data_IF_046100991928
#
_entry.id   IF_046100991928
#
_cell.length_a   1.000
_cell.length_b   1.000
_cell.length_c   1.000
_cell.angle_alpha   90.00
_cell.angle_beta   90.00
_cell.angle_gamma   90.00
#
_symmetry.space_group_name_H-M   'P 1'
#
loop_
_entity.id
_entity.type
_entity.pdbx_description
1 polymer ?
#
# COMPACT_ATOMS: atom_id res chain seq x y z
N UNK A 1 -4.97 4.36 -0.77
CA UNK A 1 -5.08 4.00 -2.32
C UNK A 1 -5.01 5.21 -2.41
N UNK A 2 -5.03 5.27 -4.02
CA UNK A 2 -4.58 6.60 -5.13
C UNK A 2 -5.73 6.63 -6.06
N UNK A 3 -6.37 7.40 -7.00
CA UNK A 3 -6.64 7.08 -8.37
C UNK A 3 -6.18 6.99 -9.26
N UNK A 4 -6.55 5.98 -10.56
CA UNK A 4 -5.53 5.31 -11.32
C UNK A 4 -5.24 6.86 -12.08
N UNK A 5 -3.76 6.01 -12.81
CA UNK A 5 -3.50 7.17 -13.67
C UNK A 5 -4.03 7.98 -14.79
N UNK A 6 -4.48 9.01 -14.86
CA UNK A 6 -4.96 9.34 -15.99
C UNK A 6 -4.64 8.75 -17.46
N UNK A 7 -5.49 8.58 -18.35
CA UNK A 7 -5.53 8.27 -19.90
C UNK A 7 -5.36 9.34 -20.85
N UNK A 8 -3.92 9.81 -20.94
CA UNK A 8 -3.50 10.91 -21.64
C UNK A 8 -3.77 10.36 -22.72
N UNK A 9 -3.60 9.04 -23.27
CA UNK A 9 -3.82 8.95 -24.87
C UNK A 9 -5.48 8.93 -25.22
N UNK A 10 -6.37 9.01 -24.55
CA UNK A 10 -7.74 9.10 -24.81
C UNK A 10 -8.05 10.25 -24.87
N UNK A 11 -7.55 10.88 -24.07
CA UNK A 11 -7.38 12.06 -23.70
C UNK A 11 -7.27 13.33 -25.02
N UNK A 12 -5.96 12.98 -25.82
CA UNK A 12 -5.35 13.38 -26.91
C UNK A 12 -6.64 12.99 -28.33
N UNK A 13 -6.71 11.84 -28.19
CA UNK A 13 -7.90 11.43 -28.93
C UNK A 13 -9.06 12.47 -29.01
N UNK A 14 -9.70 12.27 -27.65
CA UNK A 14 -10.78 13.36 -27.55
C UNK A 14 -10.44 14.78 -27.72
N UNK A 15 -9.06 15.24 -27.85
CA UNK A 15 -9.06 16.67 -28.44
C UNK A 15 -8.82 17.69 -27.05
N UNK A 16 -9.06 16.73 -26.22
CA UNK A 16 -8.66 17.79 -25.33
C UNK A 16 -7.18 18.32 -24.87
N UNK A 17 -6.70 19.64 -24.50
CA UNK A 17 -5.38 19.95 -24.18
C UNK A 17 -4.90 19.81 -22.92
N UNK A 18 -3.52 19.29 -22.71
CA UNK A 18 -3.03 19.38 -21.88
C UNK A 18 -3.49 20.69 -20.49
N UNK A 19 -3.86 20.44 -19.44
CA UNK A 19 -4.11 21.59 -18.85
C UNK A 19 -5.15 21.87 -17.52
N UNK A 20 -5.46 22.82 -16.94
CA UNK A 20 -6.50 22.49 -15.96
C UNK A 20 -7.58 21.62 -16.10
N UNK A 21 -7.62 21.10 -17.08
CA UNK A 21 -9.08 19.96 -17.55
C UNK A 21 -8.53 19.14 -16.97
N UNK A 22 -7.05 18.47 -17.39
CA UNK A 22 -6.66 17.16 -16.95
C UNK A 22 -6.67 16.94 -15.42
N UNK A 23 -6.66 17.90 -14.74
CA UNK A 23 -6.77 18.04 -12.92
C UNK A 23 -8.12 17.54 -12.62
N UNK A 24 -9.13 18.10 -12.96
CA UNK A 24 -10.39 17.93 -13.07
C UNK A 24 -10.76 16.43 -13.47
N UNK A 25 -10.37 16.12 -14.85
CA UNK A 25 -10.52 14.46 -15.20
C UNK A 25 -9.79 13.90 -14.27
N UNK A 26 -9.12 13.80 -13.75
CA UNK A 26 -8.26 13.38 -13.13
C UNK A 26 -8.26 12.72 -11.50
N UNK A 27 -9.32 14.10 -10.97
CA UNK A 27 -9.74 14.05 -9.84
C UNK A 27 -11.28 13.14 -10.09
N UNK A 28 -12.33 12.95 -11.34
CA UNK A 28 -12.63 12.25 -11.36
C UNK A 28 -14.00 13.45 -11.72
N UNK A 29 -14.03 14.43 -12.08
CA UNK A 29 -14.84 15.47 -12.44
C UNK A 29 -15.33 14.75 -13.92
N UNK A 30 -16.99 16.05 -13.75
CA UNK A 30 -17.14 15.73 -15.25
C UNK A 30 -17.04 17.23 -15.88
N UNK A 31 -16.39 17.48 -16.75
CA UNK A 31 -16.39 18.76 -17.51
C UNK A 31 -16.75 18.60 -18.74
N UNK A 32 -17.21 19.82 -19.32
CA UNK A 32 -17.44 20.67 -20.00
C UNK A 32 -16.40 21.54 -21.44
N UNK A 33 -16.23 20.56 -22.30
CA UNK A 33 -15.44 21.35 -23.37
C UNK A 33 -16.19 22.66 -24.17
N UNK A 34 -15.56 23.06 -24.95
CA UNK A 34 -15.70 24.78 -25.34
C UNK A 34 -16.48 24.08 -26.41
N UNK A 35 -15.80 22.89 -27.61
CA UNK A 35 -17.18 22.39 -28.06
C UNK A 35 -18.49 21.89 -28.18
N UNK A 36 -18.66 21.49 -26.54
CA UNK A 36 -19.80 21.87 -26.39
C UNK A 36 -20.54 20.10 -25.76
N UNK A 37 -18.95 18.91 -25.53
CA UNK A 37 -18.89 17.74 -25.36
C UNK A 37 -19.20 18.04 -23.67
N UNK A 38 -19.79 17.02 -23.20
CA UNK A 38 -19.20 16.34 -21.68
C UNK A 38 -18.49 15.23 -21.50
N UNK A 39 -17.31 15.51 -21.04
CA UNK A 39 -16.52 13.76 -20.59
C UNK A 39 -16.59 13.76 -18.98
N UNK A 40 -16.51 12.50 -18.83
CA UNK A 40 -16.78 11.97 -17.11
C UNK A 40 -15.44 11.74 -17.50
N UNK A 41 -14.94 12.18 -16.19
CA UNK A 41 -12.79 11.81 -15.55
C UNK A 41 -12.52 10.26 -15.53
N UNK A 42 -14.09 9.24 -14.74
CA UNK A 42 -13.90 8.20 -14.21
C UNK A 42 -14.28 7.42 -15.91
N UNK A 43 -13.94 7.56 -16.91
CA UNK A 43 -13.75 7.29 -18.55
C UNK A 43 -11.88 7.27 -18.37
N UNK A 44 -11.62 8.41 -18.57
CA UNK A 44 -10.33 8.41 -18.47
C UNK A 44 -9.37 8.07 -17.56
N UNK A 45 -9.80 7.50 -16.44
CA UNK A 45 -9.15 6.83 -15.28
C UNK A 45 -8.62 5.04 -15.56
N UNK A 46 -7.58 4.79 -15.10
CA UNK A 46 -7.19 3.42 -15.29
C UNK A 46 -7.45 2.87 -14.14
N UNK A 47 -7.27 1.91 -13.62
CA UNK A 47 -7.52 1.07 -12.20
C UNK A 47 -7.13 1.59 -11.07
N UNK A 48 -7.92 2.30 -10.02
CA UNK A 48 -7.39 2.02 -9.02
C UNK A 48 -5.68 1.55 -8.58
N UNK A 49 -4.86 2.43 -7.85
CA UNK A 49 -3.47 2.01 -7.16
C UNK A 49 -3.81 1.68 -6.02
N UNK A 50 -3.55 0.61 -5.33
CA UNK A 50 -3.68 0.08 -4.07
C UNK A 50 -2.08 0.96 -3.40
N UNK A 51 -2.67 1.51 -2.18
CA UNK A 51 -1.53 1.72 -1.43
C UNK A 51 -1.18 1.30 -1.19
N UNK A 52 0.51 1.53 -0.84
CA UNK A 52 1.56 0.38 0.09
C UNK A 52 1.22 0.55 1.78
N UNK A 53 1.47 -0.66 2.14
CA UNK A 53 1.00 -0.76 3.64
C UNK A 53 2.75 -1.61 3.91
N UNK A 54 3.26 -0.48 5.08
CA UNK A 54 4.56 -0.32 5.54
C UNK A 54 4.57 -0.97 6.90
N UNK A 55 4.07 -2.18 8.02
CA UNK A 55 4.67 -2.13 9.45
C UNK A 55 5.79 -1.97 9.86
N UNK A 56 6.14 -1.45 10.85
CA UNK A 56 7.20 -1.21 11.65
C UNK A 56 7.14 -1.91 12.70
N UNK A 57 7.57 -2.64 13.75
CA UNK A 57 7.44 -2.82 14.87
C UNK A 57 8.91 -2.59 15.52
N UNK A 58 8.61 -2.31 16.68
CA UNK A 58 9.44 -1.74 17.52
C UNK A 58 10.37 -3.46 18.71
N UNK A 59 11.01 -3.05 19.35
CA UNK A 59 11.32 -4.31 20.24
C UNK A 59 9.91 -4.77 20.82
N UNK A 60 10.11 -6.10 20.90
CA UNK A 60 8.68 -6.95 20.95
C UNK A 60 8.79 -8.27 21.10
N UNK A 61 8.42 -8.95 22.09
CA UNK A 61 8.57 -10.17 22.16
C UNK A 61 6.84 -10.63 21.41
N UNK A 62 6.75 -11.83 21.12
CA UNK A 62 5.72 -12.53 20.42
C UNK A 62 4.06 -12.00 21.32
N UNK A 63 3.52 -11.33 20.54
CA UNK A 63 1.59 -10.95 20.87
C UNK A 63 0.69 -10.83 19.74
N UNK A 64 -0.46 -10.78 19.95
CA UNK A 64 -1.49 -11.14 18.83
C UNK A 64 -1.77 -9.45 18.11
N UNK A 65 -1.30 -8.14 19.19
CA UNK A 65 -1.15 -7.01 18.29
C UNK A 65 -0.21 -6.78 17.02
N UNK A 66 1.09 -7.62 17.04
CA UNK A 66 1.73 -7.96 16.10
C UNK A 66 1.53 -8.27 14.71
N UNK A 67 0.19 -9.19 15.27
CA UNK A 67 -0.35 -9.67 13.89
C UNK A 67 -1.64 -8.70 13.41
N UNK A 68 -2.40 -8.15 14.19
CA UNK A 68 -3.14 -6.89 13.71
C UNK A 68 -2.55 -6.10 13.24
N UNK A 69 -1.58 -5.49 13.48
CA UNK A 69 -0.56 -4.46 13.00
C UNK A 69 0.07 -4.66 11.64
N UNK A 70 0.34 -5.90 11.40
CA UNK A 70 1.13 -6.29 10.09
C UNK A 70 0.00 -6.62 9.18
N UNK A 71 -1.19 -6.97 9.29
CA UNK A 71 -2.21 -7.62 8.47
C UNK A 71 -2.12 -6.97 7.16
N UNK A 72 -1.84 -8.03 6.21
CA UNK A 72 -1.56 -8.25 4.54
C UNK A 72 -0.53 -6.55 3.78
N UNK A 73 0.38 -6.94 5.12
CA UNK A 73 1.52 -5.72 5.13
C UNK A 73 2.21 -6.03 3.40
N UNK A 74 2.23 -4.68 2.89
CA UNK A 74 3.50 -5.26 1.76
C UNK A 74 4.65 -5.49 2.30
N UNK A 75 5.41 -4.70 3.14
CA UNK A 75 6.66 -4.90 4.09
C UNK A 75 6.25 -4.98 5.69
N UNK A 76 6.88 -5.56 6.34
CA UNK A 76 6.74 -5.31 7.64
C UNK A 76 8.32 -5.64 8.42
N UNK A 77 8.38 -4.60 8.80
CA UNK A 77 9.89 -4.57 9.75
C UNK A 77 9.45 -4.96 11.02
N UNK A 78 10.79 -6.17 11.27
CA UNK A 78 10.09 -6.68 12.53
C UNK A 78 11.53 -7.07 13.17
N UNK A 79 11.78 -7.00 14.55
CA UNK A 79 13.02 -7.38 15.18
C UNK A 79 13.16 -8.87 15.33
N UNK A 80 14.10 -9.42 15.14
CA UNK A 80 15.00 -10.48 15.12
C UNK A 80 16.29 -10.56 16.30
N UNK A 81 15.93 -10.07 17.72
CA UNK A 81 17.43 -10.15 17.94
C UNK A 81 17.79 -11.40 18.29
N UNK A 82 17.24 -12.60 17.99
CA UNK A 82 17.69 -14.02 18.47
C UNK A 82 17.61 -15.02 17.76
N UNK A 83 18.15 -16.09 17.46
CA UNK A 83 18.36 -16.75 16.70
C UNK A 83 17.06 -18.26 16.94
N UNK A 84 16.96 -18.72 16.34
CA UNK A 84 15.74 -19.25 16.53
C UNK A 84 15.80 -20.46 17.81
N UNK A 85 17.03 -21.04 18.25
CA UNK A 85 17.41 -22.00 19.13
C UNK A 85 17.13 -20.68 20.53
N UNK A 86 17.04 -19.46 20.59
CA UNK A 86 17.83 -18.81 22.04
C UNK A 86 16.51 -18.31 22.41
N UNK A 87 15.19 -19.32 22.18
CA UNK A 87 13.71 -18.80 22.37
C UNK A 87 13.51 -18.33 23.83
N UNK A 88 13.75 -19.34 24.81
CA UNK A 88 14.00 -18.89 26.30
C UNK A 88 14.67 -17.15 26.56
N UNK A 89 15.42 -17.06 25.47
CA UNK A 89 16.10 -15.83 26.21
C UNK A 89 15.42 -15.00 25.16
N UNK A 90 15.09 -15.08 23.84
CA UNK A 90 14.11 -13.80 23.58
C UNK A 90 12.86 -13.52 24.54
N UNK A 91 12.11 -14.67 25.21
CA UNK A 91 11.02 -14.25 26.11
C UNK A 91 11.37 -13.75 27.53
N UNK A 92 12.77 -13.85 27.92
CA UNK A 92 13.25 -13.24 29.12
C UNK A 92 13.96 -11.48 29.25
N UNK A 93 14.19 -11.70 27.80
CA UNK A 93 14.47 -10.18 27.41
C UNK A 93 13.70 -9.45 26.70
N UNK A 94 11.80 -9.69 26.71
CA UNK A 94 11.22 -9.45 25.65
C UNK A 94 11.07 -8.60 24.30
N UNK A 95 11.99 -10.12 24.00
CA UNK A 95 12.86 -9.67 22.38
C UNK A 95 11.96 -10.67 21.65
N UNK A 96 11.89 -11.02 20.05
CA UNK A 96 11.43 -12.14 19.45
C UNK A 96 13.03 -12.90 18.28
N UNK A 97 12.46 -14.14 18.27
CA UNK A 97 13.67 -14.71 17.53
C UNK A 97 13.21 -14.98 15.86
N UNK A 98 14.24 -14.95 15.31
CA UNK A 98 14.19 -15.22 13.78
C UNK A 98 12.64 -15.94 13.37
N UNK A 99 12.70 -16.81 14.12
CA UNK A 99 11.46 -17.95 13.80
C UNK A 99 10.39 -17.12 14.05
N UNK A 100 10.22 -17.03 15.18
CA UNK A 100 8.96 -15.79 15.73
C UNK A 100 8.69 -14.75 14.80
N UNK A 101 9.53 -13.95 14.23
CA UNK A 101 9.34 -12.53 13.07
C UNK A 101 9.08 -13.27 11.61
N UNK A 102 9.28 -14.60 11.69
CA UNK A 102 9.08 -15.32 10.01
C UNK A 102 7.82 -15.59 10.21
N UNK A 103 7.02 -16.47 11.29
CA UNK A 103 6.05 -16.74 11.75
C UNK A 103 4.82 -15.62 11.93
N UNK A 104 5.50 -14.79 12.51
CA UNK A 104 4.60 -13.47 12.30
C UNK A 104 4.24 -12.83 11.42
N UNK A 105 5.11 -12.99 10.10
CA UNK A 105 5.06 -12.31 8.57
C UNK A 105 4.09 -12.82 8.07
N UNK A 106 4.36 -14.54 7.89
CA UNK A 106 3.40 -15.76 7.85
C UNK A 106 2.04 -15.45 8.09
N UNK A 107 1.56 -15.29 9.22
CA UNK A 107 0.38 -15.46 9.55
C UNK A 107 -0.20 -14.12 9.50
N UNK A 108 0.42 -13.08 9.72
CA UNK A 108 -0.44 -11.90 9.00
C UNK A 108 -0.20 -11.40 7.52
N UNK A 109 -0.20 -12.24 6.72
CA UNK A 109 0.31 -12.42 5.23
C UNK A 109 0.65 -11.62 4.38
N UNK A 110 2.22 -10.78 5.38
CA UNK A 110 2.96 -9.95 4.93
C UNK A 110 3.81 -10.69 3.86
N UNK A 111 3.96 -9.22 2.91
CA UNK A 111 4.78 -9.98 1.08
C UNK A 111 6.09 -9.92 1.46
N UNK A 112 6.50 -9.23 2.36
CA UNK A 112 8.20 -9.40 2.84
C UNK A 112 8.02 -9.19 3.70
N UNK A 113 9.42 -9.73 4.58
CA UNK A 113 9.72 -9.57 5.84
C UNK A 113 11.54 -8.60 5.84
N UNK A 114 11.27 -8.14 6.74
CA UNK A 114 12.69 -6.95 7.02
C UNK A 114 13.15 -7.06 8.15
#
# INVERSE_FOLDING_TARGET
>A
DRPGSLRVDLLHQAGVKPGPLYKALKDGQTVRLEDGRVLNGKDYLGAPQKGRIITILGDTRVCDNALVLADSADYLVHEATFSAEETEMASSYYHSTTVQAATTALKAGAKHLI
#
